data_IF_041427971163
#
_entry.id   IF_041427971163
#
_cell.length_a   1.000
_cell.length_b   1.000
_cell.length_c   1.000
_cell.angle_alpha   90.00
_cell.angle_beta   90.00
_cell.angle_gamma   90.00
#
_symmetry.space_group_name_H-M   'P 1'
#
loop_
_entity.id
_entity.type
_entity.pdbx_description
1 polymer ?
#
# COMPACT_ATOMS: atom_id res chain seq x y z
N UNK A 1 -4.43 18.01 1.87
CA UNK A 1 -5.43 19.11 2.07
C UNK A 1 -4.88 19.75 3.09
N UNK A 2 -5.25 20.98 3.09
CA UNK A 2 -4.78 21.92 3.97
C UNK A 2 -5.74 21.81 5.67
N UNK A 3 -6.82 21.25 4.96
CA UNK A 3 -7.80 21.18 6.23
C UNK A 3 -8.09 20.09 7.00
N UNK A 4 -7.43 18.49 6.06
CA UNK A 4 -6.78 17.60 6.64
C UNK A 4 -5.64 17.54 7.87
N UNK A 5 -4.65 18.81 7.64
CA UNK A 5 -3.71 18.66 8.05
C UNK A 5 -3.61 19.79 9.68
N UNK A 6 -4.98 20.89 9.60
CA UNK A 6 -5.39 21.83 10.63
C UNK A 6 -6.10 20.51 11.28
N UNK A 7 -7.22 19.46 10.98
CA UNK A 7 -7.91 18.32 11.82
C UNK A 7 -6.60 18.12 12.56
N UNK A 8 -5.29 17.54 11.72
CA UNK A 8 -4.81 16.54 12.98
C UNK A 8 -3.65 17.22 13.96
N UNK A 9 -3.95 18.31 13.60
CA UNK A 9 -3.63 19.32 14.25
C UNK A 9 -4.31 19.55 15.60
N UNK A 10 -5.62 19.58 15.14
CA UNK A 10 -6.67 19.65 16.32
C UNK A 10 -7.17 18.19 17.25
N UNK A 11 -6.61 16.96 16.65
CA UNK A 11 -6.53 16.00 17.62
C UNK A 11 -5.61 15.91 18.39
N UNK A 12 -4.36 16.41 17.58
CA UNK A 12 -3.25 16.14 18.30
C UNK A 12 -3.11 16.73 19.65
N UNK A 13 -3.90 18.20 19.63
CA UNK A 13 -4.44 18.96 20.60
C UNK A 13 -5.02 18.40 21.58
N UNK A 14 -6.35 17.82 21.03
CA UNK A 14 -7.03 16.88 22.12
C UNK A 14 -7.03 15.81 23.04
N UNK A 15 -5.70 15.30 22.29
CA UNK A 15 -5.14 14.10 22.95
C UNK A 15 -4.12 13.97 23.40
N UNK A 16 -3.39 15.37 23.83
CA UNK A 16 -2.20 15.73 24.64
C UNK A 16 -2.17 14.99 25.73
N UNK A 17 -2.77 14.88 26.29
CA UNK A 17 -2.60 14.12 27.67
C UNK A 17 -2.39 12.21 27.41
N UNK A 18 -2.53 11.98 25.98
CA UNK A 18 -2.46 10.50 25.55
C UNK A 18 -1.12 10.08 25.41
N UNK A 19 -0.49 9.88 26.08
CA UNK A 19 0.87 9.37 25.69
C UNK A 19 1.72 8.70 24.49
N UNK A 20 0.19 7.07 24.34
CA UNK A 20 0.29 6.51 23.20
C UNK A 20 0.27 7.29 21.44
N UNK A 21 -1.02 8.01 22.10
CA UNK A 21 -0.84 8.64 20.93
C UNK A 21 -0.14 9.91 20.10
N UNK A 22 0.38 10.30 21.20
CA UNK A 22 1.34 11.59 20.77
C UNK A 22 2.70 10.55 20.11
N UNK A 23 3.13 9.55 20.99
CA UNK A 23 4.19 8.73 20.53
C UNK A 23 3.64 8.44 19.05
N UNK A 24 2.57 8.00 18.78
CA UNK A 24 2.73 7.46 17.07
C UNK A 24 2.18 8.31 16.30
N UNK A 25 1.53 9.44 16.22
CA UNK A 25 1.86 10.49 16.25
C UNK A 25 3.12 11.07 15.88
N UNK A 26 3.62 11.24 16.69
CA UNK A 26 5.25 11.39 16.74
C UNK A 26 6.04 10.76 15.89
N UNK A 27 5.62 9.63 15.59
CA UNK A 27 5.97 8.20 14.99
C UNK A 27 6.46 8.46 13.18
N UNK A 28 4.67 8.93 13.09
CA UNK A 28 4.42 8.71 11.56
C UNK A 28 4.84 9.90 10.98
N UNK A 29 4.72 11.13 11.89
CA UNK A 29 5.84 12.18 11.46
C UNK A 29 7.63 12.34 10.76
N UNK A 30 8.05 11.80 11.89
CA UNK A 30 9.10 11.14 11.58
C UNK A 30 9.46 10.47 10.44
N UNK A 31 8.72 9.47 10.29
CA UNK A 31 8.55 8.72 8.97
C UNK A 31 8.23 9.07 7.73
N UNK A 32 7.60 10.26 7.45
CA UNK A 32 7.15 11.13 6.22
C UNK A 32 8.12 11.75 6.44
N UNK A 33 8.93 12.59 7.17
CA UNK A 33 10.03 13.74 7.18
C UNK A 33 11.31 12.67 6.40
N UNK A 34 11.47 11.47 6.76
CA UNK A 34 12.68 10.58 6.30
C UNK A 34 12.53 10.02 5.24
N UNK A 35 11.17 10.22 4.39
CA UNK A 35 10.52 9.54 3.22
C UNK A 35 11.46 10.21 2.19
N UNK A 36 12.86 9.90 1.53
CA UNK A 36 13.38 9.64 0.16
C UNK A 36 12.29 10.33 -1.06
N UNK A 37 12.60 11.57 -1.38
CA UNK A 37 11.93 12.32 -2.29
C UNK A 37 12.20 11.40 -3.56
N UNK A 38 11.75 11.44 -4.37
CA UNK A 38 11.57 10.63 -5.86
C UNK A 38 12.43 11.32 -6.43
N UNK A 39 13.50 11.35 -7.25
CA UNK A 39 14.01 11.35 -8.74
C UNK A 39 12.85 12.06 -9.31
N UNK A 40 13.40 13.37 -10.10
CA UNK A 40 12.29 13.46 -11.08
C UNK A 40 11.77 13.18 -11.95
N UNK A 41 12.59 12.37 -12.99
CA UNK A 41 12.33 11.45 -14.06
C UNK A 41 11.85 10.14 -13.13
N UNK A 42 11.85 9.72 -12.07
CA UNK A 42 10.97 8.78 -11.47
C UNK A 42 9.38 9.31 -11.33
N UNK A 43 9.95 10.10 -10.85
CA UNK A 43 8.01 10.78 -10.27
C UNK A 43 7.55 11.35 -11.98
N UNK A 44 7.89 11.42 -13.39
CA UNK A 44 7.65 11.51 -14.47
C UNK A 44 7.24 10.26 -14.90
N UNK A 45 7.87 9.24 -14.85
CA UNK A 45 7.79 7.76 -14.96
C UNK A 45 6.28 7.79 -14.47
N UNK A 46 6.23 7.71 -13.21
CA UNK A 46 4.87 7.62 -12.45
C UNK A 46 3.61 8.50 -12.96
N UNK A 47 3.96 9.37 -13.14
CA UNK A 47 3.00 10.18 -13.37
C UNK A 47 2.63 9.89 -15.17
N UNK A 48 3.40 9.51 -15.96
CA UNK A 48 3.31 9.15 -17.20
C UNK A 48 2.47 8.00 -17.77
N UNK A 49 3.38 6.66 -16.84
CA UNK A 49 2.79 5.71 -17.39
C UNK A 49 1.74 4.78 -16.38
N UNK A 50 1.84 5.04 -14.91
CA UNK A 50 0.59 4.80 -14.04
C UNK A 50 -0.56 6.11 -13.96
N UNK A 51 -0.52 7.05 -14.18
CA UNK A 51 -1.67 8.19 -13.73
C UNK A 51 -2.47 8.81 -15.25
N UNK A 52 -1.28 8.76 -16.25
CA UNK A 52 -1.99 9.35 -17.67
C UNK A 52 -2.31 8.15 -18.13
N UNK A 53 -1.42 6.78 -18.87
CA UNK A 53 -1.68 5.98 -19.71
C UNK A 53 -2.31 4.65 -18.61
N UNK A 54 -2.27 4.19 -17.17
CA UNK A 54 -2.89 3.37 -16.72
C UNK A 54 -2.50 1.68 -17.04
N UNK A 55 -0.79 2.04 -17.10
CA UNK A 55 -0.59 0.26 -18.15
C UNK A 55 -0.69 -0.30 -17.82
N UNK A 56 -0.49 -0.05 -16.04
CA UNK A 56 -0.89 -1.44 -15.43
C UNK A 56 -1.96 -2.11 -15.47
N UNK A 57 -3.35 -1.29 -15.61
CA UNK A 57 -4.75 -2.00 -15.57
C UNK A 57 -4.79 -2.49 -17.05
N UNK A 58 -3.77 -2.19 -18.23
CA UNK A 58 -3.93 -3.01 -19.09
C UNK A 58 -2.55 -3.96 -19.17
N UNK A 59 -2.03 -4.60 -18.16
CA UNK A 59 -1.49 -5.12 -18.05
C UNK A 59 0.20 -5.18 -18.34
N UNK A 60 0.29 -3.97 -18.54
CA UNK A 60 1.90 -3.25 -19.67
C UNK A 60 2.62 -3.27 -18.35
N UNK A 61 3.63 -3.59 -17.92
CA UNK A 61 4.93 -3.22 -17.99
C UNK A 61 5.77 -1.74 -18.12
N UNK A 62 6.15 -0.78 -17.63
CA UNK A 62 6.72 0.53 -17.95
C UNK A 62 8.24 0.20 -17.66
N UNK A 63 8.34 -1.01 -18.10
CA UNK A 63 9.98 -1.00 -18.31
C UNK A 63 10.58 -0.92 -19.39
N UNK A 64 11.79 -0.31 -19.54
CA UNK A 64 12.55 -0.19 -20.93
C UNK A 64 12.89 -2.03 -21.28
N UNK A 65 13.10 -1.87 -22.59
CA UNK A 65 13.57 -3.31 -23.57
C UNK A 65 12.95 -4.03 -23.11
N UNK A 66 11.71 -4.34 -22.22
CA UNK A 66 11.03 -5.55 -22.23
C UNK A 66 9.43 -5.93 -22.77
N UNK A 67 9.45 -7.07 -22.91
CA UNK A 67 8.08 -7.70 -23.64
C UNK A 67 7.00 -8.14 -22.55
N UNK A 68 7.96 -8.29 -21.63
CA UNK A 68 7.13 -8.85 -19.55
C UNK A 68 5.92 -7.78 -19.95
N UNK A 69 4.65 -8.79 -19.37
CA UNK A 69 3.27 -8.19 -19.33
C UNK A 69 3.22 -8.96 -17.66
N UNK A 70 2.12 -8.28 -17.35
CA UNK A 70 1.83 -9.00 -15.61
C UNK A 70 1.19 -10.54 -15.90
N UNK A 71 0.72 -10.70 -17.01
CA UNK A 71 0.70 -11.83 -17.14
C UNK A 71 1.73 -12.72 -17.17
N UNK A 72 2.81 -12.59 -17.37
CA UNK A 72 4.16 -13.26 -17.08
C UNK A 72 4.34 -14.06 -15.59
N UNK A 73 3.40 -13.38 -15.05
CA UNK A 73 3.81 -13.29 -13.12
C UNK A 73 2.59 -14.43 -12.67
N UNK A 74 3.40 -15.82 -12.84
CA UNK A 74 3.34 -17.45 -12.46
C UNK A 74 3.63 -17.14 -10.91
N UNK A 75 3.98 -16.57 -10.14
CA UNK A 75 4.53 -17.08 -8.37
C UNK A 75 3.37 -16.58 -7.19
N UNK A 76 3.49 -17.58 -6.74
CA UNK A 76 2.33 -17.77 -6.03
C UNK A 76 2.12 -15.94 -5.10
N UNK A 77 0.96 -15.46 -5.35
CA UNK A 77 0.36 -14.12 -5.02
C UNK A 77 -0.59 -13.90 -4.33
N UNK A 78 0.12 -12.96 -2.56
CA UNK A 78 -0.78 -12.78 -1.92
C UNK A 78 -0.80 -11.50 -1.98
N UNK A 79 -2.18 -10.35 -1.90
CA UNK A 79 -2.43 -9.39 -2.11
C UNK A 79 -2.63 -8.67 -0.56
N UNK A 80 -2.38 -7.57 -0.20
CA UNK A 80 -2.99 -7.15 0.88
C UNK A 80 -4.15 -5.37 0.36
N UNK A 81 -5.08 -5.32 1.10
CA UNK A 81 -5.65 -4.47 0.88
C UNK A 81 -6.23 -3.56 2.28
N UNK A 82 -6.10 -2.26 2.19
CA UNK A 82 -6.90 -1.60 3.49
C UNK A 82 -8.05 -1.77 2.97
N UNK A 83 -9.30 -1.65 4.30
CA UNK A 83 -10.59 -1.50 3.30
C UNK A 83 -11.06 0.61 3.09
N UNK A 84 -10.42 1.12 4.24
CA UNK A 84 -10.12 2.63 4.20
C UNK A 84 -9.22 2.95 3.84
N UNK A 85 -8.42 2.08 2.48
CA UNK A 85 -7.18 3.13 2.09
C UNK A 85 -7.93 3.96 0.71
N UNK A 86 -7.48 5.51 1.35
CA UNK A 86 -7.93 6.41 0.23
C UNK A 86 -6.93 6.85 -0.91
N UNK A 87 -5.87 6.45 -0.79
CA UNK A 87 -4.84 6.28 -1.63
C UNK A 87 -4.67 5.40 -2.65
N UNK A 88 -4.82 3.88 -2.51
CA UNK A 88 -5.14 3.40 -3.47
C UNK A 88 -6.40 2.14 -2.71
N UNK A 89 -6.86 2.49 -3.32
CA UNK A 89 -8.92 2.08 -2.67
C UNK A 89 -9.05 0.35 -3.59
N UNK A 90 -9.49 -0.47 -2.75
CA UNK A 90 -9.58 -1.45 -3.02
C UNK A 90 -10.04 -1.84 -4.53
N UNK A 91 -10.88 -1.04 -4.98
CA UNK A 91 -10.90 -1.08 -6.49
C UNK A 91 -10.10 -1.17 -7.33
N UNK A 92 -9.56 0.09 -7.05
CA UNK A 92 -8.01 -0.19 -7.62
C UNK A 92 -6.85 -1.61 -7.05
N UNK A 93 -7.01 -2.02 -6.28
CA UNK A 93 -6.37 -3.20 -6.27
C UNK A 93 -6.91 -4.47 -6.95
N UNK A 94 -7.96 -4.29 -6.79
CA UNK A 94 -8.55 -5.66 -7.18
C UNK A 94 -8.49 -6.34 -8.25
N UNK A 95 -8.43 -5.86 -9.58
CA UNK A 95 -8.16 -5.78 -10.73
C UNK A 95 -6.59 -6.95 -11.46
N UNK A 96 -5.57 -6.18 -10.25
CA UNK A 96 -4.43 -6.99 -10.60
C UNK A 96 -4.07 -7.98 -10.30
N UNK A 97 -5.32 -9.15 -9.50
CA UNK A 97 -5.61 -10.44 -9.32
C UNK A 97 -6.37 -11.04 -10.95
N UNK A 98 -6.90 -10.41 -11.68
CA UNK A 98 -7.14 -10.96 -12.88
C UNK A 98 -6.52 -10.53 -14.09
N UNK A 99 -5.33 -9.61 -14.12
CA UNK A 99 -4.07 -9.26 -14.98
C UNK A 99 -2.92 -10.68 -14.59
N UNK A 100 -2.91 -11.34 -13.73
CA UNK A 100 -1.76 -12.12 -13.21
C UNK A 100 -1.98 -13.58 -13.41
N UNK A 101 -1.11 -13.94 -14.30
CA UNK A 101 -1.23 -15.51 -14.34
C UNK A 101 -1.31 -16.55 -13.40
N UNK A 102 -0.45 -16.19 -12.06
CA UNK A 102 -0.24 -16.72 -11.08
C UNK A 102 -1.64 -17.81 -10.94
N UNK A 103 -1.50 -19.19 -10.54
CA UNK A 103 -2.28 -20.39 -9.89
C UNK A 103 -3.28 -20.14 -8.63
N UNK A 104 -2.45 -19.68 -7.57
CA UNK A 104 -2.64 -19.42 -6.38
C UNK A 104 -2.41 -18.23 -6.06
N UNK A 105 -3.59 -17.56 -6.29
CA UNK A 105 -3.84 -16.02 -5.83
C UNK A 105 -4.77 -15.61 -4.77
N UNK A 106 -3.98 -14.84 -3.62
CA UNK A 106 -5.12 -14.61 -2.60
C UNK A 106 -5.33 -12.71 -2.44
N UNK A 107 -6.64 -12.65 -1.91
CA UNK A 107 -6.62 -10.89 -1.50
C UNK A 107 -6.88 -11.13 0.05
N UNK A 108 -6.45 -10.50 1.07
CA UNK A 108 -6.18 -10.07 2.15
C UNK A 108 -7.34 -9.02 2.25
N UNK A 109 -8.02 -8.21 2.82
CA UNK A 109 -8.51 -7.11 3.51
C UNK A 109 -8.53 -7.01 4.92
N UNK A 110 -8.00 -5.83 5.07
CA UNK A 110 -7.97 -5.42 6.56
C UNK A 110 -8.42 -3.91 6.96
N UNK A 111 -8.93 -3.73 8.25
CA UNK A 111 -9.37 -2.18 8.32
C UNK A 111 -8.57 -1.77 8.29
N UNK A 112 -8.26 -0.68 7.81
CA UNK A 112 -7.07 0.14 7.97
C UNK A 112 -6.63 1.34 6.32
N UNK A 113 -5.60 2.19 6.44
CA UNK A 113 -5.70 2.96 5.76
C UNK A 113 -4.47 2.61 5.07
N UNK A 114 -3.86 3.20 4.34
CA UNK A 114 -2.42 3.17 3.33
C UNK A 114 -1.16 2.41 4.24
N UNK A 115 -1.21 3.63 5.39
CA UNK A 115 -0.11 3.00 6.01
C UNK A 115 -0.47 2.55 7.07
N UNK A 116 -1.68 2.05 7.77
CA UNK A 116 -2.53 1.43 9.17
C UNK A 116 -2.12 -0.04 8.27
N UNK A 117 -2.24 -0.35 7.38
CA UNK A 117 -2.22 -1.91 7.18
C UNK A 117 -0.66 -2.41 7.36
N UNK A 118 0.13 -1.39 7.49
CA UNK A 118 1.48 -2.14 8.18
C UNK A 118 1.35 -2.12 9.10
N UNK A 119 1.61 -0.47 9.95
CA UNK A 119 1.84 -0.21 11.24
C UNK A 119 1.21 0.44 11.96
N UNK A 120 0.04 0.10 11.63
CA UNK A 120 -1.37 0.30 12.53
C UNK A 120 -1.11 -1.34 13.74
N UNK A 121 -2.26 -0.43 15.13
CA UNK A 121 -2.27 -1.14 16.35
C UNK A 121 -3.31 -2.56 15.65
N UNK A 122 -3.91 -2.85 14.57
CA UNK A 122 -4.28 -4.02 14.09
C UNK A 122 -3.19 -5.06 13.28
N UNK A 123 -2.11 -4.36 12.44
CA UNK A 123 -1.60 -5.15 11.48
C UNK A 123 -1.24 -6.00 12.02
N UNK A 124 -0.76 -6.59 13.12
CA UNK A 124 -0.61 -7.97 13.72
C UNK A 124 -1.25 -8.74 13.51
N UNK A 125 -2.20 -8.57 14.34
CA UNK A 125 -3.52 -9.61 13.89
C UNK A 125 -4.30 -9.90 12.28
N UNK A 126 -4.75 -8.81 11.54
CA UNK A 126 -5.61 -8.39 10.69
C UNK A 126 -4.10 -8.84 9.52
N UNK A 127 -3.15 -8.26 9.59
CA UNK A 127 -2.38 -8.75 7.98
C UNK A 127 -0.84 -9.09 8.80
N UNK A 128 -0.72 -9.34 9.55
CA UNK A 128 1.09 -10.00 9.65
C UNK A 128 0.74 -11.03 9.91
N UNK A 129 -0.05 -11.46 11.00
CA UNK A 129 -0.07 -13.11 11.11
C UNK A 129 -0.96 -14.51 10.42
N UNK A 130 -2.46 -13.22 9.23
CA UNK A 130 -2.24 -14.18 7.89
C UNK A 130 -1.32 -14.19 6.84
N UNK A 131 -0.36 -13.60 6.58
CA UNK A 131 0.78 -13.20 5.47
C UNK A 131 1.74 -14.61 6.01
N UNK A 132 1.94 -14.18 7.29
CA UNK A 132 2.93 -15.41 8.14
C UNK A 132 2.37 -17.08 8.10
N UNK A 133 1.44 -16.89 8.01
CA UNK A 133 0.83 -18.38 7.77
C UNK A 133 0.16 -18.84 6.35
N UNK A 134 0.24 -17.35 5.29
CA UNK A 134 0.36 -18.51 4.41
C UNK A 134 1.23 -18.12 3.49
N UNK A 135 2.54 -17.74 4.19
CA UNK A 135 4.12 -17.63 3.79
C UNK A 135 4.97 -18.97 4.35
N UNK A 136 4.40 -19.30 5.55
CA UNK A 136 4.82 -20.77 6.10
C UNK A 136 4.12 -22.36 5.45
N UNK A 137 3.03 -21.90 4.58
CA UNK A 137 2.90 -23.00 4.01
C UNK A 137 3.49 -23.43 2.16
N UNK A 138 3.94 -22.51 1.83
CA UNK A 138 4.40 -22.06 0.77
C UNK A 138 6.19 -22.02 1.04
N UNK A 139 6.96 -22.33 1.95
CA UNK A 139 8.40 -21.91 2.06
C UNK A 139 9.10 -23.36 2.40
N UNK A 140 8.45 -24.58 1.86
CA UNK A 140 8.77 -25.91 2.12
C UNK A 140 9.26 -26.32 0.98
#
# INVERSE_FOLDING_TARGET
SPIATLEGYGDLLRNLHDREFVAAHATNAAFLDDMTAYPGAVSQDIIQHFWTENCLFEGRLPLRDTKRTLRDVTANLLMVAGTNDVIVPLAATRPLLDLMSSADKRLITAPGGHMGILGGSRAPEHIWAPVADWLAVRSA
#
